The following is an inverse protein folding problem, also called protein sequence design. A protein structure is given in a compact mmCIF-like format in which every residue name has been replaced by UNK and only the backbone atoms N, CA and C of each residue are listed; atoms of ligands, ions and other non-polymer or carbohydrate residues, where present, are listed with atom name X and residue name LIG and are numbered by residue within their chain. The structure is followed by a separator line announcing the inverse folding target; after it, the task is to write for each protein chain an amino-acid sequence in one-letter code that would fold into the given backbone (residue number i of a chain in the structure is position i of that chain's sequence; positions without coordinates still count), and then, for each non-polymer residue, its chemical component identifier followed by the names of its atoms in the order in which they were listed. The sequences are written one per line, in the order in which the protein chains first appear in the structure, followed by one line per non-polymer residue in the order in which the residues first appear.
data_IF_708468832732
#
_entry.id   IF_708468832732
#
_cell.length_a   1.000
_cell.length_b   1.000
_cell.length_c   1.000
_cell.angle_alpha   90.00
_cell.angle_beta   90.00
_cell.angle_gamma   90.00
#
_symmetry.space_group_name_H-M   'P 1'
#
loop_
_entity.id
_entity.type
_entity.pdbx_description
1 polymer ?
#
# COMPACT_ATOMS: atom_id res chain seq x y z
N UNK A 1 4.88 7.51 -0.38
CA UNK A 1 4.05 6.65 -0.77
C UNK A 1 2.41 7.12 -0.82
N UNK A 2 1.95 6.69 -1.86
CA UNK A 2 0.62 6.88 -1.64
C UNK A 2 -0.43 6.86 -2.48
N UNK A 3 -1.92 6.63 -2.43
CA UNK A 3 -2.54 6.37 -3.65
C UNK A 3 -3.88 6.76 -3.58
N UNK A 4 -4.81 7.04 -4.87
CA UNK A 4 -5.84 7.74 -5.02
C UNK A 4 -6.85 6.83 -4.98
N UNK A 5 -8.07 7.92 -4.40
CA UNK A 5 -9.32 7.33 -3.91
C UNK A 5 -10.34 8.24 -5.18
N UNK A 6 -11.29 7.60 -5.81
CA UNK A 6 -11.94 8.23 -6.93
C UNK A 6 -13.47 7.77 -6.53
N UNK A 7 -14.33 8.57 -6.61
CA UNK A 7 -15.54 8.00 -6.46
C UNK A 7 -16.26 9.07 -7.35
N UNK A 8 -17.97 8.50 -7.30
CA UNK A 8 -18.97 9.30 -8.33
C UNK A 8 -20.01 8.88 -7.44
N UNK A 9 -21.11 10.06 -7.44
CA UNK A 9 -22.74 10.27 -7.24
C UNK A 9 -23.34 10.02 -8.43
N UNK A 10 -24.58 9.00 -8.16
CA UNK A 10 -25.38 9.54 -8.92
C UNK A 10 -26.33 10.75 -9.04
N UNK A 11 -26.12 11.42 -7.75
CA UNK A 11 -26.57 12.28 -7.66
C UNK A 11 -25.61 13.37 -6.61
N UNK A 12 -25.80 14.60 -6.87
CA UNK A 12 -24.84 15.65 -6.22
C UNK A 12 -25.02 14.99 -4.58
N UNK A 13 -23.97 15.30 -3.79
CA UNK A 13 -23.53 14.87 -2.63
C UNK A 13 -22.05 15.15 -2.12
N UNK A 14 -22.28 14.30 -0.92
CA UNK A 14 -20.68 13.83 -0.80
C UNK A 14 -20.20 12.77 0.01
N UNK A 15 -19.29 12.34 0.07
CA UNK A 15 -18.68 10.84 0.24
C UNK A 15 -17.77 11.17 1.88
N UNK A 16 -17.87 10.62 2.82
CA UNK A 16 -17.33 10.78 3.50
C UNK A 16 -16.33 9.27 3.54
N UNK A 17 -14.65 9.51 4.03
CA UNK A 17 -14.04 8.42 4.49
C UNK A 17 -13.32 8.34 4.99
N UNK A 18 -13.08 7.11 5.40
CA UNK A 18 -11.73 6.55 6.86
C UNK A 18 -11.17 5.61 5.68
N UNK A 19 -9.97 5.88 6.41
CA UNK A 19 -8.65 4.80 5.77
C UNK A 19 -8.01 4.44 7.00
N UNK A 20 -7.92 3.18 6.82
CA UNK A 20 -7.05 2.42 8.50
C UNK A 20 -6.22 0.99 7.97
N UNK A 21 -5.50 0.16 8.08
CA UNK A 21 -5.16 -0.84 7.97
C UNK A 21 -6.46 -2.04 7.92
N UNK A 22 -6.26 -2.58 6.69
CA UNK A 22 -7.52 -3.58 6.53
C UNK A 22 -7.56 -5.11 7.36
N UNK A 23 -6.23 -4.93 8.38
CA UNK A 23 -6.62 -5.74 9.53
C UNK A 23 -7.39 -5.43 10.55
N UNK A 24 -7.71 -3.68 10.10
CA UNK A 24 -8.65 -3.45 11.61
C UNK A 24 -10.49 -3.56 11.95
N UNK A 25 -10.88 -3.47 12.60
CA UNK A 25 -12.16 -3.93 12.65
C UNK A 25 -13.06 -3.00 11.93
N UNK A 26 -13.82 -2.73 10.94
CA UNK A 26 -14.82 -2.33 10.07
C UNK A 26 -15.81 -0.99 10.98
N UNK A 27 -15.15 0.31 10.25
CA UNK A 27 -16.08 1.39 11.20
C UNK A 27 -17.50 1.19 10.59
N UNK A 28 -18.80 1.75 11.87
CA UNK A 28 -19.96 1.95 11.53
C UNK A 28 -20.09 3.00 10.59
N UNK A 29 -21.14 3.67 9.75
CA UNK A 29 -21.63 4.50 9.64
C UNK A 29 -21.64 5.64 10.34
N UNK A 30 -21.33 5.60 11.62
CA UNK A 30 -21.53 6.82 12.04
C UNK A 30 -20.20 7.45 12.71
N UNK A 31 -19.46 6.12 12.03
CA UNK A 31 -17.58 7.00 12.60
C UNK A 31 -17.51 7.12 11.18
N UNK A 32 -17.55 6.58 9.92
CA UNK A 32 -16.97 7.37 8.80
C UNK A 32 -17.52 8.45 8.87
N UNK A 33 -19.55 8.59 8.89
CA UNK A 33 -19.51 9.95 9.27
C UNK A 33 -18.52 11.44 9.70
N UNK A 34 -18.15 10.60 11.18
CA UNK A 34 -17.61 11.74 12.06
C UNK A 34 -16.19 11.18 11.70
N UNK A 35 -15.33 10.72 10.47
CA UNK A 35 -14.28 10.94 10.45
C UNK A 35 -13.41 10.31 10.99
N UNK A 36 -13.90 9.32 12.16
CA UNK A 36 -12.80 8.27 13.02
C UNK A 36 -12.80 6.80 12.81
N UNK A 37 -11.75 6.63 13.33
CA UNK A 37 -11.74 4.88 13.05
C UNK A 37 -12.57 4.02 13.88
N UNK A 38 -12.27 2.39 13.78
CA UNK A 38 -13.12 1.77 14.62
C UNK A 38 -13.32 1.55 15.62
N UNK A 39 -12.39 2.19 16.58
CA UNK A 39 -11.93 2.50 17.76
C UNK A 39 -11.97 3.66 18.32
N UNK A 40 -12.69 4.64 17.55
CA UNK A 40 -13.45 6.64 18.07
C UNK A 40 -11.99 6.99 18.00
N UNK A 41 -10.83 6.79 17.23
CA UNK A 41 -9.79 7.43 17.49
C UNK A 41 -9.42 7.95 16.06
N UNK A 42 -7.78 8.88 15.87
CA UNK A 42 -7.76 9.37 14.80
C UNK A 42 -6.94 8.23 13.72
N UNK A 43 -7.69 8.09 12.90
CA UNK A 43 -7.29 6.55 11.44
C UNK A 43 -5.98 7.21 10.66
N UNK A 44 -5.92 6.30 9.76
CA UNK A 44 -4.63 7.19 9.13
C UNK A 44 -4.72 8.33 8.21
N UNK A 45 -5.99 8.03 7.24
CA UNK A 45 -6.56 9.25 6.71
C UNK A 45 -7.99 9.45 6.70
N UNK A 46 -8.83 10.56 6.63
CA UNK A 46 -10.04 10.46 6.93
C UNK A 46 -10.41 11.86 6.11
N UNK A 47 -11.60 12.25 5.58
CA UNK A 47 -12.00 13.45 4.84
C UNK A 47 -13.24 13.05 4.11
N UNK A 48 -13.52 13.94 3.32
CA UNK A 48 -14.99 14.31 2.66
C UNK A 48 -14.85 14.72 1.57
N UNK A 49 -15.12 13.86 0.24
CA UNK A 49 -15.02 14.03 -1.09
C UNK A 49 -16.15 14.76 -1.62
N UNK A 50 -16.18 16.00 -2.28
CA UNK A 50 -17.98 16.54 -2.82
C UNK A 50 -17.79 16.23 -3.97
N UNK A 51 -19.11 15.92 -4.38
CA UNK A 51 -19.60 15.59 -6.05
C UNK A 51 -20.55 16.52 -6.21
N UNK A 52 -20.09 17.58 -6.86
CA UNK A 52 -21.14 18.40 -7.40
C UNK A 52 -21.92 18.48 -7.90
N UNK A 53 -22.65 17.29 -8.97
CA UNK A 53 -22.71 17.02 -9.84
C UNK A 53 -23.05 15.29 -10.24
N UNK A 54 -23.97 15.01 -10.61
CA UNK A 54 -23.94 13.38 -10.64
C UNK A 54 -22.59 12.85 -11.48
N UNK A 55 -22.31 11.71 -11.51
CA UNK A 55 -20.86 11.47 -12.26
C UNK A 55 -19.80 12.00 -13.01
N UNK A 56 -19.69 13.11 -11.80
CA UNK A 56 -18.77 14.05 -11.97
C UNK A 56 -17.36 13.37 -11.32
N UNK A 57 -16.32 12.44 -11.10
CA UNK A 57 -15.22 12.16 -10.55
C UNK A 57 -14.76 13.26 -9.34
N UNK A 58 -14.97 12.92 -7.96
CA UNK A 58 -14.47 13.64 -7.16
C UNK A 58 -13.23 12.79 -6.41
N UNK A 59 -12.14 13.02 -5.95
CA UNK A 59 -11.01 12.29 -6.18
C UNK A 59 -10.09 12.72 -4.38
N UNK A 60 -10.09 11.84 -4.07
CA UNK A 60 -9.01 12.07 -2.96
C UNK A 60 -7.68 11.25 -2.78
N UNK A 61 -6.38 11.98 -2.71
CA UNK A 61 -4.97 11.06 -2.28
C UNK A 61 -4.64 10.75 -0.84
N UNK A 62 -4.01 9.57 -0.49
CA UNK A 62 -4.06 9.37 0.65
C UNK A 62 -2.38 9.00 0.91
N UNK A 63 -2.02 9.76 1.52
CA UNK A 63 -0.40 10.15 1.28
C UNK A 63 0.00 9.17 2.55
N UNK A 64 1.69 9.19 2.76
CA UNK A 64 2.32 8.57 3.65
C UNK A 64 2.18 6.96 3.69
N UNK A 65 1.53 6.25 2.97
CA UNK A 65 1.16 4.93 3.26
C UNK A 65 2.54 4.46 3.36
N UNK A 66 2.63 3.18 4.42
CA UNK A 66 3.22 2.01 4.22
C UNK A 66 3.52 1.45 3.26
N UNK A 67 4.57 0.65 2.87
CA UNK A 67 4.85 -0.35 1.47
C UNK A 67 4.87 -1.71 1.92
N UNK A 68 4.13 -2.98 1.14
CA UNK A 68 3.82 -3.87 1.52
C UNK A 68 3.26 -4.30 2.47
N UNK A 69 1.84 -3.16 2.87
CA UNK A 69 0.64 -3.14 3.42
C UNK A 69 -0.60 -2.98 3.58
N UNK A 70 -1.61 -4.15 3.26
CA UNK A 70 -2.91 -3.53 3.04
C UNK A 70 -3.70 -2.70 3.95
N UNK A 71 -4.25 -1.64 3.09
CA UNK A 71 -5.16 -0.65 3.78
C UNK A 71 -6.88 -1.21 3.23
N UNK A 72 -7.60 -0.29 4.17
CA UNK A 72 -8.82 -0.71 3.95
C UNK A 72 -9.49 1.30 4.06
N UNK A 73 -10.30 1.34 2.04
CA UNK A 73 -10.88 2.47 2.38
C UNK A 73 -12.36 2.30 2.73
N UNK A 74 -12.65 3.18 3.94
CA UNK A 74 -14.36 3.01 4.19
C UNK A 74 -15.21 4.27 3.44
N UNK A 75 -16.36 3.95 2.86
CA UNK A 75 -16.54 4.97 1.78
C UNK A 75 -18.37 5.15 2.57
N UNK A 76 -18.94 6.54 2.87
CA UNK A 76 -20.20 6.50 2.77
C UNK A 76 -20.92 7.72 2.29
N UNK A 77 -21.46 7.79 1.15
CA UNK A 77 -22.27 8.91 0.78
C UNK A 77 -23.64 9.51 1.63
N UNK A 78 -23.70 10.63 1.21
CA UNK A 78 -24.47 12.00 1.74
C UNK A 78 -25.32 12.30 0.51
N UNK A 79 -26.42 12.64 0.19
CA UNK A 79 -27.26 13.72 -0.66
C UNK A 79 -26.50 15.03 -0.40
N UNK A 80 -26.96 16.09 -1.03
CA UNK A 80 -27.09 17.17 -0.81
C UNK A 80 -28.64 17.98 -0.97
N UNK A 81 -29.71 17.08 -0.40
CA UNK A 81 -31.28 17.42 -0.57
C UNK A 81 -31.24 18.80 0.70
N UNK A 82 -31.75 19.50 0.54
CA UNK A 82 -31.74 20.55 1.27
C UNK A 82 -33.00 20.04 2.75
N UNK A 83 -32.21 20.97 3.69
CA UNK A 83 -33.10 20.45 5.23
C UNK A 83 -32.72 19.40 5.77
N UNK A 84 -32.79 18.04 5.22
CA UNK A 84 -32.06 16.75 5.96
C UNK A 84 -31.35 15.89 4.92
N UNK A 85 -30.27 15.83 4.74
CA UNK A 85 -30.03 15.01 3.84
C UNK A 85 -30.00 13.36 4.23
N UNK A 86 -30.04 12.54 2.66
CA UNK A 86 -30.02 11.44 3.42
C UNK A 86 -28.50 10.89 3.23
N UNK A 87 -28.49 9.77 4.37
CA UNK A 87 -27.08 9.03 4.96
C UNK A 87 -27.32 7.34 3.94
N UNK A 88 -25.91 7.06 4.08
CA UNK A 88 -26.06 5.40 3.12
C UNK A 88 -26.26 5.14 4.68
N UNK A 89 -27.18 3.61 4.31
CA UNK A 89 -27.24 3.04 5.17
C UNK A 89 -26.10 1.69 5.97
N UNK A 90 -24.92 1.50 4.94
CA UNK A 90 -24.28 0.72 4.69
C UNK A 90 -23.26 1.62 4.20
N UNK A 91 -21.76 1.19 5.01
CA UNK A 91 -20.41 1.34 4.84
C UNK A 91 -19.72 0.15 3.13
N UNK A 92 -19.25 1.42 2.00
CA UNK A 92 -18.82 0.79 0.86
C UNK A 92 -17.53 0.93 1.73
N UNK A 93 -16.13 -0.21 0.90
CA UNK A 93 -15.28 -1.44 1.34
C UNK A 93 -14.14 -0.87 -0.17
N UNK A 94 -13.29 -0.12 -0.15
CA UNK A 94 -11.91 -0.38 -1.37
C UNK A 94 -10.76 -0.98 -0.47
N UNK A 95 -9.81 -2.51 -0.70
CA UNK A 95 -8.98 -2.83 -0.39
C UNK A 95 -7.57 -2.44 -1.05
N UNK A 96 -6.82 -2.01 -0.98
CA UNK A 96 -5.44 -1.20 -1.59
C UNK A 96 -4.22 -2.05 -1.19
N UNK A 97 -3.60 -2.46 -1.75
CA UNK A 97 -2.24 -3.05 -1.33
C UNK A 97 -1.09 -2.58 -1.65
N UNK A 98 -0.32 -1.45 -0.76
CA UNK A 98 0.81 -0.98 -1.68
C UNK A 98 2.24 -2.29 -1.91
N UNK A 99 2.60 -1.45 -3.21
CA UNK A 99 3.66 -2.84 -3.63
C UNK A 99 5.03 -2.36 -2.70
N UNK A 100 5.71 -3.70 -2.68
CA UNK A 100 7.41 -3.42 -2.74
C UNK A 100 7.95 -3.00 -3.33
N UNK A 101 8.75 -1.69 -2.75
CA UNK A 101 9.84 -1.08 -3.96
C UNK A 101 11.54 -1.03 -3.45
N UNK A 102 11.37 -2.28 -2.01
CA UNK A 102 13.03 -1.78 -1.80
C UNK A 102 13.59 -3.23 -2.77
N UNK A 103 14.89 -3.11 -3.27
CA UNK A 103 15.61 -3.92 -3.62
C UNK A 103 16.09 -5.05 -2.32
N UNK A 104 16.30 -6.32 -2.68
CA UNK A 104 16.72 -7.00 -1.61
C UNK A 104 18.10 -6.99 -0.71
N UNK A 105 18.46 -6.81 0.00
CA UNK A 105 20.01 -6.44 1.22
C UNK A 105 20.30 -8.12 1.45
N UNK A 106 21.76 -8.50 1.44
CA UNK A 106 22.44 -9.28 1.94
C UNK A 106 22.30 -9.69 3.23
N UNK A 107 21.56 -10.17 4.72
CA UNK A 107 21.90 -10.55 5.70
C UNK A 107 22.97 -11.40 5.94
N UNK A 108 23.35 -12.07 5.12
CA UNK A 108 24.02 -13.05 5.12
C UNK A 108 24.87 -13.39 3.70
N UNK A 109 26.67 -13.26 3.49
CA UNK A 109 27.45 -13.57 2.35
C UNK A 109 28.74 -14.00 3.20
N UNK A 110 28.87 -14.73 3.08
CA UNK A 110 30.01 -15.36 3.14
C UNK A 110 29.96 -17.16 2.49
N UNK A 111 31.42 -17.38 1.83
CA UNK A 111 32.04 -18.38 1.18
C UNK A 111 32.59 -19.17 2.10
N UNK A 112 31.99 -20.77 1.88
CA UNK A 112 32.61 -21.54 2.54
C UNK A 112 33.40 -22.77 1.51
N UNK A 113 34.97 -22.39 2.17
CA UNK A 113 35.70 -23.72 1.31
C UNK A 113 35.44 -25.11 1.77
N UNK A 114 35.13 -26.21 0.82
CA UNK A 114 35.37 -27.28 1.05
C UNK A 114 36.05 -27.72 0.28
N UNK A 115 37.87 -28.20 0.45
CA UNK A 115 38.71 -28.40 0.14
C UNK A 115 38.94 -29.51 -0.82
N UNK A 116 39.70 -30.22 -1.66
CA UNK A 116 40.53 -29.10 -2.76
C UNK A 116 40.38 -28.05 -3.10
N UNK A 117 38.80 -28.29 -4.09
CA UNK A 117 38.60 -26.82 -5.50
C UNK A 117 37.51 -26.56 -4.92
N UNK A 118 36.41 -27.07 -4.30
CA UNK A 118 34.94 -26.96 -3.99
C UNK A 118 34.69 -25.88 -3.07
N UNK A 119 33.96 -24.77 -2.95
CA UNK A 119 33.26 -24.12 -1.82
C UNK A 119 32.10 -23.82 -2.70
N UNK A 120 31.16 -23.56 -1.08
CA UNK A 120 29.44 -22.82 -0.74
C UNK A 120 29.64 -21.53 -0.93
N UNK A 121 28.42 -20.88 -1.32
CA UNK A 121 28.32 -19.80 -0.96
C UNK A 121 26.77 -20.01 -0.06
N UNK A 122 27.29 -19.51 0.95
CA UNK A 122 25.86 -19.05 1.90
C UNK A 122 25.34 -17.65 2.07
N UNK A 123 24.30 -17.89 1.04
CA UNK A 123 23.17 -16.26 0.96
C UNK A 123 21.88 -16.42 1.69
N UNK A 124 21.69 -15.26 2.72
CA UNK A 124 20.09 -15.11 2.83
C UNK A 124 20.39 -13.36 2.69
N UNK A 125 18.69 -13.48 1.95
CA UNK A 125 18.33 -12.09 2.21
C UNK A 125 17.27 -12.00 2.55
N UNK A 126 16.91 -9.99 3.12
CA UNK A 126 16.08 -10.05 3.61
C UNK A 126 14.75 -10.14 3.48
N UNK A 127 14.43 -10.08 1.92
CA UNK A 127 13.26 -10.53 1.51
C UNK A 127 13.97 -11.73 -0.20
N UNK A 128 12.49 -11.65 -0.76
CA UNK A 128 12.52 -12.61 -1.86
C UNK A 128 13.04 -12.14 -2.79
N UNK A 129 14.50 -12.39 -3.28
CA UNK A 129 15.35 -12.10 -4.58
C UNK A 129 15.86 -13.27 -5.33
N UNK A 130 16.64 -12.43 -6.34
CA UNK A 130 17.79 -13.88 -7.00
C UNK A 130 18.82 -12.87 -6.77
N UNK A 131 19.67 -14.13 -6.56
CA UNK A 131 21.10 -13.82 -5.90
C UNK A 131 21.66 -14.14 -7.92
N UNK A 132 22.27 -13.29 -8.64
CA UNK A 132 23.58 -13.21 -9.77
C UNK A 132 24.85 -13.91 -8.59
N UNK A 133 25.65 -13.74 -9.29
CA UNK A 133 27.07 -14.16 -9.26
C UNK A 133 27.55 -15.19 -10.33
N UNK A 134 29.60 -14.47 -10.46
CA UNK A 134 30.29 -14.61 -11.50
C UNK A 134 31.48 -15.72 -10.53
N UNK A 135 31.61 -16.69 -10.59
CA UNK A 135 33.49 -17.06 -10.17
C UNK A 135 34.41 -16.94 -11.21
N UNK A 136 35.08 -16.33 -10.62
CA UNK A 136 36.76 -15.78 -11.25
C UNK A 136 37.87 -16.25 -10.76
N UNK A 137 38.60 -16.59 -11.71
CA UNK A 137 40.17 -16.81 -11.22
C UNK A 137 40.61 -14.90 -10.57
N UNK A 138 40.79 -15.38 -8.94
CA UNK A 138 41.92 -14.39 -8.51
C UNK A 138 42.75 -13.57 -9.23
N UNK A 139 43.73 -14.06 -10.28
CA UNK A 139 44.20 -13.31 -11.50
C UNK A 139 43.60 -11.96 -12.53
N UNK A 140 42.57 -12.68 -12.58
CA UNK A 140 41.29 -12.00 -13.56
C UNK A 140 40.98 -10.85 -13.10
N UNK A 141 40.87 -9.22 -13.60
CA UNK A 141 40.09 -8.82 -13.60
C UNK A 141 38.66 -8.78 -13.10
N UNK A 142 38.82 -8.19 -11.48
CA UNK A 142 37.06 -8.11 -11.37
C UNK A 142 35.57 -7.80 -12.49
N UNK A 143 34.55 -8.91 -12.64
CA UNK A 143 33.40 -8.62 -13.22
C UNK A 143 32.72 -7.66 -13.08
N UNK A 144 32.64 -6.66 -14.22
CA UNK A 144 31.55 -5.26 -14.18
C UNK A 144 30.55 -6.04 -13.36
N UNK A 145 29.57 -5.16 -13.15
CA UNK A 145 28.12 -5.34 -12.58
C UNK A 145 26.97 -6.15 -13.88
N UNK A 146 27.15 -5.69 -15.23
CA UNK A 146 26.68 -5.79 -16.50
C UNK A 146 27.08 -7.38 -16.30
N UNK A 147 28.23 -8.24 -16.03
CA UNK A 147 28.79 -9.26 -16.81
C UNK A 147 28.63 -10.31 -15.71
N UNK A 148 27.98 -9.97 -14.33
CA UNK A 148 27.29 -10.35 -13.55
C UNK A 148 25.88 -10.80 -13.96
N UNK A 149 25.14 -9.76 -14.41
CA UNK A 149 23.74 -9.70 -14.58
C UNK A 149 23.64 -10.79 -15.93
N UNK A 150 24.60 -11.30 -16.88
CA UNK A 150 24.45 -11.51 -18.18
C UNK A 150 24.38 -13.39 -18.55
#
# INVERSE_FOLDING_TARGET
TSFGVVVQLNEPGRVYYVVQLSSDPQPSVAQVTAGVSSADGEPLDAGVMTVPTAGQDADAVVEAVERNTEYAVYLVAEDDAEGSPNVQNSVTILRVFTLDTSPPTFEVLQPELIPPTTFNIEVMLDEPGTVYYVCVNRTLSPPTTAEVFA
#
